data_IF_038363223062
#
_entry.id   IF_038363223062
#
_cell.length_a   1.000
_cell.length_b   1.000
_cell.length_c   1.000
_cell.angle_alpha   90.00
_cell.angle_beta   90.00
_cell.angle_gamma   90.00
#
_symmetry.space_group_name_H-M   'P 1'
#
loop_
_entity.id
_entity.type
_entity.pdbx_description
1 polymer ?
#
# COMPACT_ATOMS: atom_id res chain seq x y z
N UNK A 1 13.60 -37.98 -9.59
CA UNK A 1 12.04 -37.94 -8.86
C UNK A 1 11.22 -37.55 -9.86
N UNK A 2 10.26 -38.34 -9.98
CA UNK A 2 9.16 -37.96 -10.96
C UNK A 2 8.88 -36.30 -11.35
N UNK A 3 8.65 -36.28 -12.53
CA UNK A 3 8.48 -34.97 -12.65
C UNK A 3 7.29 -34.18 -12.77
N UNK A 4 6.26 -34.75 -12.63
CA UNK A 4 5.10 -34.43 -12.19
C UNK A 4 4.98 -34.04 -10.28
N UNK A 5 5.33 -35.18 -9.59
CA UNK A 5 5.63 -34.79 -8.19
C UNK A 5 6.27 -33.29 -8.31
N UNK A 6 7.18 -32.76 -8.36
CA UNK A 6 8.05 -31.49 -8.42
C UNK A 6 7.03 -30.16 -8.74
N UNK A 7 6.31 -30.90 -10.07
CA UNK A 7 5.77 -29.67 -10.45
C UNK A 7 4.43 -29.35 -9.51
N UNK A 8 4.02 -30.54 -9.00
CA UNK A 8 2.88 -30.80 -7.83
C UNK A 8 3.51 -29.81 -7.04
N UNK A 9 4.41 -30.15 -6.24
CA UNK A 9 5.14 -29.09 -5.15
C UNK A 9 5.43 -27.70 -5.50
N UNK A 10 5.99 -27.25 -6.66
CA UNK A 10 6.20 -26.16 -7.24
C UNK A 10 4.85 -25.41 -7.03
N UNK A 11 3.48 -25.86 -7.54
CA UNK A 11 2.03 -25.05 -7.55
C UNK A 11 1.40 -24.94 -6.27
N UNK A 12 1.89 -25.88 -5.43
CA UNK A 12 0.94 -25.91 -3.83
C UNK A 12 1.78 -24.74 -3.05
N UNK A 13 2.77 -24.33 -3.69
CA UNK A 13 3.39 -22.88 -2.56
C UNK A 13 2.32 -21.91 -2.41
N UNK A 14 1.40 -21.81 -3.18
CA UNK A 14 0.47 -21.30 -2.49
C UNK A 14 0.70 -19.47 -2.95
N UNK A 15 1.24 -19.37 -4.28
CA UNK A 15 0.89 -17.89 -4.12
C UNK A 15 -0.71 -17.19 -4.32
N UNK A 16 -0.76 -15.96 -4.41
CA UNK A 16 -2.01 -15.35 -4.93
C UNK A 16 -1.44 -15.00 -5.90
N UNK A 17 -2.82 -14.32 -7.36
CA UNK A 17 -2.28 -14.30 -8.11
C UNK A 17 -1.68 -12.55 -8.44
N UNK A 18 -1.58 -11.79 -7.72
CA UNK A 18 -1.42 -10.60 -7.01
C UNK A 18 0.17 -10.58 -6.54
N UNK A 19 0.50 -11.53 -5.77
CA UNK A 19 2.27 -11.64 -5.27
C UNK A 19 3.15 -12.55 -6.38
N UNK A 20 2.37 -13.55 -7.62
CA UNK A 20 2.99 -13.74 -8.41
C UNK A 20 3.51 -13.32 -9.33
N UNK A 21 2.52 -12.43 -9.84
CA UNK A 21 2.76 -10.87 -10.64
C UNK A 21 3.78 -10.25 -10.01
N UNK A 22 3.58 -10.00 -8.91
CA UNK A 22 4.98 -9.24 -7.91
C UNK A 22 6.06 -9.69 -8.28
N UNK A 23 6.03 -11.27 -8.48
CA UNK A 23 7.80 -11.68 -8.56
C UNK A 23 8.10 -11.44 -9.61
N UNK A 24 6.81 -11.26 -10.79
CA UNK A 24 7.67 -11.06 -12.24
C UNK A 24 7.76 -9.92 -12.49
N UNK A 25 7.27 -9.11 -11.74
CA UNK A 25 7.78 -7.40 -11.86
C UNK A 25 9.16 -7.10 -10.90
N UNK A 26 9.55 -8.18 -9.80
CA UNK A 26 10.55 -8.28 -9.52
C UNK A 26 11.70 -8.26 -9.95
N UNK A 27 11.80 -9.57 -11.02
CA UNK A 27 12.81 -10.14 -12.01
C UNK A 27 12.96 -9.23 -13.43
N UNK A 28 12.10 -8.30 -13.34
CA UNK A 28 12.01 -6.87 -14.28
C UNK A 28 13.24 -5.83 -13.52
N UNK A 29 12.75 -5.67 -12.75
CA UNK A 29 13.41 -4.56 -11.84
C UNK A 29 14.75 -4.94 -11.70
N UNK A 30 15.53 -6.26 -11.16
CA UNK A 30 16.48 -6.98 -11.63
C UNK A 30 17.15 -6.83 -12.83
N UNK A 31 16.32 -6.88 -14.12
CA UNK A 31 17.05 -7.01 -15.09
C UNK A 31 16.97 -5.36 -15.62
N UNK A 32 16.83 -4.01 -14.83
CA UNK A 32 17.47 -2.60 -14.84
C UNK A 32 16.14 -2.42 -15.49
N UNK A 33 15.21 -2.84 -15.93
CA UNK A 33 14.03 -2.17 -16.62
C UNK A 33 13.41 -1.37 -15.76
N UNK A 34 13.33 -0.04 -17.40
CA UNK A 34 12.83 1.02 -16.66
C UNK A 34 11.11 1.48 -17.41
N UNK A 35 11.04 0.60 -18.20
CA UNK A 35 9.76 0.23 -18.12
C UNK A 35 8.91 -1.31 -18.34
N UNK A 36 7.87 -1.27 -17.87
CA UNK A 36 6.77 -2.73 -17.35
C UNK A 36 5.78 -2.60 -18.20
N UNK A 37 4.98 -3.16 -18.92
CA UNK A 37 3.56 -3.23 -19.70
C UNK A 37 3.25 -4.23 -19.25
N UNK A 38 1.91 -4.36 -18.85
CA UNK A 38 0.97 -5.54 -18.38
C UNK A 38 -0.02 -5.39 -19.35
N UNK A 39 -0.30 -6.57 -20.07
CA UNK A 39 -1.33 -7.11 -20.58
C UNK A 39 -2.00 -7.97 -20.53
N UNK A 40 -3.11 -7.85 -20.84
CA UNK A 40 -4.26 -9.56 -20.31
C UNK A 40 -5.57 -9.61 -21.26
N UNK A 41 -6.25 -10.83 -21.81
CA UNK A 41 -7.07 -11.06 -22.46
C UNK A 41 -7.93 -12.43 -21.54
N UNK A 42 -9.26 -12.01 -21.21
CA UNK A 42 -9.95 -13.15 -20.66
C UNK A 42 -10.95 -13.55 -21.97
N UNK A 43 -10.15 -13.82 -22.80
CA UNK A 43 -11.48 -14.38 -24.16
C UNK A 43 -10.80 -15.08 -24.71
N UNK A 44 -11.80 -15.62 -25.22
CA UNK A 44 -11.31 -17.12 -26.45
C UNK A 44 -10.30 -17.52 -25.50
N UNK A 45 -8.75 -17.17 -26.11
CA UNK A 45 -7.95 -17.74 -25.76
C UNK A 45 -6.74 -16.99 -24.68
N UNK A 46 -7.39 -16.78 -23.10
CA UNK A 46 -7.33 -15.80 -21.82
C UNK A 46 -5.42 -15.91 -21.94
N UNK A 47 -5.13 -15.00 -21.73
CA UNK A 47 -3.69 -14.76 -21.71
C UNK A 47 -3.53 -13.92 -20.41
N UNK A 48 -2.61 -13.61 -19.79
CA UNK A 48 -1.84 -12.49 -18.74
C UNK A 48 -0.63 -12.92 -18.92
N UNK A 49 0.77 -11.59 -19.61
CA UNK A 49 1.83 -11.38 -20.19
C UNK A 49 1.71 -9.69 -19.04
N UNK A 50 3.32 -10.48 -18.82
CA UNK A 50 4.34 -8.99 -18.43
C UNK A 50 5.80 -8.53 -19.65
N UNK A 51 5.31 -7.69 -19.73
CA UNK A 51 6.84 -7.27 -20.93
C UNK A 51 7.23 -5.99 -20.01
N UNK A 52 8.78 -6.32 -20.00
CA UNK A 52 9.94 -5.16 -19.76
C UNK A 52 11.01 -5.06 -20.71
N UNK A 53 11.26 -3.86 -20.65
CA UNK A 53 12.80 -3.03 -21.75
C UNK A 53 14.29 -3.45 -21.10
N UNK A 54 14.26 -4.62 -20.55
CA UNK A 54 15.25 -4.61 -19.48
C UNK A 54 16.35 -5.55 -20.15
N UNK A 55 17.56 -5.83 -19.13
CA UNK A 55 18.89 -6.11 -20.22
C UNK A 55 18.60 -7.44 -21.15
N UNK A 56 17.76 -7.91 -21.03
CA UNK A 56 16.97 -9.42 -22.14
C UNK A 56 17.70 -10.07 -21.86
N UNK A 57 17.39 -11.51 -22.67
CA UNK A 57 18.67 -13.02 -22.38
C UNK A 57 19.51 -13.04 -23.72
N UNK A 58 20.65 -13.91 -23.53
CA UNK A 58 20.92 -14.64 -24.38
C UNK A 58 19.95 -16.00 -24.53
N UNK A 59 20.71 -16.69 -25.54
CA UNK A 59 20.31 -18.41 -25.36
C UNK A 59 20.62 -19.01 -24.20
N UNK A 60 21.77 -18.86 -23.98
CA UNK A 60 22.43 -19.59 -22.39
C UNK A 60 21.74 -19.18 -21.45
N UNK A 61 21.68 -17.71 -21.34
CA UNK A 61 20.99 -16.82 -19.96
C UNK A 61 19.76 -17.66 -19.84
N UNK A 62 18.73 -17.71 -20.78
CA UNK A 62 17.31 -18.51 -20.67
C UNK A 62 17.20 -19.50 -20.68
N UNK A 63 18.00 -20.30 -21.64
CA UNK A 63 18.01 -21.65 -20.55
C UNK A 63 18.38 -21.99 -18.97
N UNK A 64 19.40 -21.32 -18.83
CA UNK A 64 19.63 -21.42 -17.09
C UNK A 64 18.45 -20.73 -16.36
N UNK A 65 17.98 -19.59 -17.06
CA UNK A 65 16.52 -18.90 -16.31
C UNK A 65 15.49 -20.20 -15.97
N UNK A 66 14.87 -20.57 -17.30
CA UNK A 66 14.38 -21.71 -17.30
C UNK A 66 14.35 -23.60 -16.52
N UNK A 67 15.52 -23.62 -16.79
CA UNK A 67 16.21 -24.92 -15.67
C UNK A 67 15.56 -24.53 -14.06
N UNK A 68 15.00 -25.78 -14.00
CA UNK A 68 14.92 -25.66 -12.36
C UNK A 68 16.21 -25.62 -11.32
N UNK A 69 16.29 -25.32 -10.18
CA UNK A 69 17.53 -25.31 -9.72
C UNK A 69 18.97 -24.76 -10.39
N UNK A 70 18.98 -24.29 -11.39
CA UNK A 70 19.86 -23.38 -11.81
C UNK A 70 21.10 -22.25 -11.04
N UNK A 71 22.33 -22.93 -10.61
CA UNK A 71 22.90 -21.88 -10.12
C UNK A 71 23.47 -20.96 -10.17
N UNK A 72 23.24 -19.57 -9.50
CA UNK A 72 23.25 -18.60 -9.73
C UNK A 72 24.64 -18.42 -9.08
N UNK A 73 25.14 -18.79 -8.53
CA UNK A 73 26.23 -18.71 -7.36
C UNK A 73 27.51 -17.79 -8.19
N UNK A 74 27.35 -18.15 -9.52
CA UNK A 74 28.62 -17.30 -10.57
C UNK A 74 28.76 -15.75 -10.23
N UNK A 75 27.50 -15.32 -10.11
CA UNK A 75 27.05 -13.80 -10.10
C UNK A 75 27.45 -13.15 -8.92
N UNK A 76 28.23 -12.37 -8.27
CA UNK A 76 28.68 -11.58 -7.40
C UNK A 76 26.92 -11.17 -7.22
N UNK A 77 26.86 -11.41 -5.42
CA UNK A 77 25.77 -10.88 -4.94
C UNK A 77 25.58 -9.59 -4.95
N UNK A 78 24.85 -8.80 -5.93
CA UNK A 78 24.15 -7.71 -6.12
C UNK A 78 23.13 -7.25 -5.51
N UNK A 79 23.67 -5.85 -4.26
CA UNK A 79 22.79 -5.83 -3.08
C UNK A 79 21.65 -5.32 -3.85
N UNK A 80 20.88 -4.92 -5.12
CA UNK A 80 19.40 -4.84 -5.69
C UNK A 80 18.72 -5.86 -5.84
N UNK A 81 19.38 -6.91 -5.70
CA UNK A 81 18.82 -8.55 -6.04
C UNK A 81 17.55 -8.68 -5.35
N UNK A 82 16.43 -8.16 -6.32
CA UNK A 82 14.78 -8.81 -5.54
C UNK A 82 14.83 -10.35 -5.38
N UNK A 83 14.95 -11.45 -6.32
CA UNK A 83 15.18 -12.98 -5.92
C UNK A 83 16.72 -13.57 -5.61
N UNK A 84 15.83 -14.80 -4.34
CA UNK A 84 16.71 -15.18 -3.70
C UNK A 84 16.72 -15.96 -4.31
N UNK A 85 16.30 -16.96 -4.92
CA UNK A 85 15.80 -18.79 -5.10
C UNK A 85 16.01 -19.14 -6.14
N UNK A 86 16.15 -18.24 -7.33
CA UNK A 86 16.24 -18.90 -8.62
C UNK A 86 14.62 -19.49 -9.10
N UNK A 87 14.03 -19.86 -8.57
CA UNK A 87 12.62 -20.46 -8.07
C UNK A 87 11.34 -19.45 -8.59
N UNK A 88 11.71 -18.03 -8.49
CA UNK A 88 10.50 -17.02 -7.84
C UNK A 88 9.88 -17.09 -9.53
N UNK A 89 10.44 -16.82 -11.00
CA UNK A 89 9.91 -16.87 -11.77
C UNK A 89 8.48 -18.34 -12.11
N UNK A 90 9.60 -19.69 -11.90
CA UNK A 90 8.63 -20.44 -12.27
C UNK A 90 7.52 -20.56 -11.04
N UNK A 91 7.67 -21.00 -9.29
CA UNK A 91 6.87 -20.72 -9.02
C UNK A 91 6.01 -20.35 -8.87
N UNK A 92 5.89 -18.73 -9.17
CA UNK A 92 4.93 -17.55 -9.16
C UNK A 92 4.35 -18.07 -10.62
N UNK A 93 4.96 -18.34 -11.88
CA UNK A 93 3.83 -18.57 -12.74
C UNK A 93 3.64 -20.18 -12.50
N UNK A 94 3.94 -21.26 -12.29
CA UNK A 94 3.17 -22.29 -12.70
C UNK A 94 2.17 -22.22 -11.30
N UNK A 95 2.22 -21.36 -10.22
CA UNK A 95 1.32 -21.32 -9.13
C UNK A 95 -0.03 -20.96 -9.87
N UNK A 96 0.06 -20.16 -11.17
CA UNK A 96 -1.42 -19.78 -11.51
C UNK A 96 -1.92 -20.44 -12.51
N UNK A 97 -0.66 -20.47 -13.67
CA UNK A 97 -1.13 -21.48 -15.02
C UNK A 97 -0.48 -22.58 -15.04
N UNK A 98 -1.42 -23.35 -16.10
CA UNK A 98 -0.98 -24.81 -16.26
C UNK A 98 0.38 -24.59 -17.48
N UNK A 99 0.45 -23.19 -18.29
CA UNK A 99 1.62 -23.00 -19.34
C UNK A 99 2.49 -21.72 -19.22
N UNK A 100 3.27 -21.66 -18.95
CA UNK A 100 3.80 -20.38 -19.23
C UNK A 100 4.90 -20.12 -19.81
N UNK A 101 5.14 -19.02 -20.94
CA UNK A 101 6.33 -19.35 -21.87
C UNK A 101 6.77 -17.92 -21.50
N UNK A 102 8.44 -17.73 -21.69
CA UNK A 102 9.39 -17.01 -21.39
C UNK A 102 9.95 -16.53 -23.00
N UNK A 103 9.72 -15.51 -23.38
CA UNK A 103 10.41 -14.59 -24.51
C UNK A 103 11.33 -13.48 -24.12
N UNK A 104 12.43 -13.50 -24.72
CA UNK A 104 13.29 -12.25 -24.31
C UNK A 104 14.25 -12.43 -25.76
N UNK A 105 14.70 -10.72 -25.86
CA UNK A 105 15.19 -10.23 -26.95
C UNK A 105 16.52 -9.73 -26.30
N UNK A 106 17.60 -10.11 -27.20
CA UNK A 106 19.15 -9.78 -26.99
C UNK A 106 19.60 -9.80 -28.08
N UNK A 107 20.45 -9.03 -28.18
CA UNK A 107 21.64 -9.16 -29.75
C UNK A 107 20.89 -9.14 -30.96
N UNK A 108 19.31 -8.65 -30.97
CA UNK A 108 18.69 -8.13 -31.91
C UNK A 108 18.11 -9.85 -32.11
N UNK A 109 18.14 -10.48 -31.39
CA UNK A 109 16.73 -11.91 -31.75
C UNK A 109 16.61 -11.90 -30.73
N UNK A 110 15.21 -12.29 -31.15
CA UNK A 110 13.97 -12.84 -29.95
C UNK A 110 14.05 -14.35 -30.30
N UNK A 111 14.19 -15.04 -28.35
CA UNK A 111 14.19 -16.40 -28.19
C UNK A 111 12.97 -16.64 -27.13
N UNK A 112 12.41 -18.20 -27.39
CA UNK A 112 11.35 -18.57 -26.62
C UNK A 112 11.37 -19.80 -26.27
N UNK A 113 10.97 -20.04 -24.39
CA UNK A 113 10.81 -21.11 -24.12
C UNK A 113 9.93 -21.07 -23.45
N UNK A 114 9.07 -22.70 -23.52
CA UNK A 114 7.74 -22.80 -23.04
C UNK A 114 7.73 -23.60 -21.82
N UNK A 115 7.52 -23.68 -20.52
CA UNK A 115 6.58 -24.86 -19.73
C UNK A 115 5.61 -24.67 -20.11
N UNK A 116 5.16 -26.46 -20.64
CA UNK A 116 3.80 -26.65 -20.33
C UNK A 116 3.37 -27.93 -19.59
N UNK A 117 2.45 -27.85 -18.69
CA UNK A 117 2.11 -29.34 -17.56
C UNK A 117 1.41 -30.15 -18.24
N UNK A 118 0.64 -29.81 -19.28
CA UNK A 118 0.03 -31.29 -19.97
C UNK A 118 0.87 -32.09 -20.38
N UNK A 119 2.39 -31.22 -21.18
CA UNK A 119 3.08 -32.60 -21.87
C UNK A 119 3.79 -32.71 -20.64
N UNK A 120 4.57 -32.20 -19.93
CA UNK A 120 5.15 -32.87 -18.32
C UNK A 120 3.92 -33.92 -17.78
N UNK A 121 2.83 -33.33 -17.96
CA UNK A 121 1.96 -34.92 -16.85
C UNK A 121 1.80 -35.74 -18.10
N UNK A 122 1.60 -35.81 -19.75
CA UNK A 122 1.74 -37.04 -20.37
C UNK A 122 2.97 -37.39 -20.40
N UNK A 123 4.41 -36.70 -20.27
CA UNK A 123 5.44 -38.03 -20.74
C UNK A 123 5.73 -38.18 -19.95
N UNK A 124 5.31 -37.52 -18.01
CA UNK A 124 6.67 -37.81 -17.17
C UNK A 124 7.66 -37.28 -16.94
N UNK A 125 8.07 -36.33 -17.71
CA UNK A 125 9.64 -35.93 -17.77
C UNK A 125 9.87 -34.41 -17.71
N UNK A 126 10.66 -33.92 -17.45
CA UNK A 126 10.69 -32.54 -17.26
C UNK A 126 11.41 -32.28 -18.71
N UNK A 127 10.10 -31.32 -19.31
CA UNK A 127 10.84 -30.97 -20.52
C UNK A 127 10.05 -29.81 -20.85
N UNK A 128 11.45 -29.00 -21.87
CA UNK A 128 10.77 -27.36 -21.93
C UNK A 128 10.72 -27.59 -23.54
N UNK A 129 10.05 -26.62 -23.78
CA UNK A 129 9.50 -26.60 -25.67
C UNK A 129 10.22 -24.95 -25.78
N UNK A 130 11.07 -25.91 -26.84
CA UNK A 130 11.56 -24.10 -27.39
C UNK A 130 10.84 -23.91 -28.44
N UNK A 131 10.56 -22.62 -28.56
CA UNK A 131 9.47 -21.84 -29.36
C UNK A 131 10.35 -21.76 -31.12
N UNK A 132 9.46 -22.26 -32.25
CA UNK A 132 10.03 -22.06 -33.37
C UNK A 132 9.38 -20.33 -33.97
N UNK A 133 9.80 -19.59 -35.09
CA UNK A 133 9.63 -18.37 -35.10
C UNK A 133 7.96 -18.05 -35.47
N UNK A 134 7.18 -19.33 -35.92
CA UNK A 134 5.40 -18.93 -36.14
C UNK A 134 5.24 -19.20 -34.95
N UNK A 135 5.86 -19.98 -34.17
CA UNK A 135 5.33 -19.92 -32.97
C UNK A 135 5.51 -19.02 -31.68
N UNK A 136 6.26 -17.90 -31.96
CA UNK A 136 7.07 -16.85 -31.39
C UNK A 136 5.98 -15.80 -31.48
N UNK A 137 5.64 -15.56 -33.18
CA UNK A 137 5.24 -14.36 -33.75
C UNK A 137 3.45 -14.80 -33.19
N UNK A 138 3.27 -15.86 -32.87
CA UNK A 138 1.82 -16.01 -32.75
C UNK A 138 1.69 -15.84 -30.78
N UNK A 139 2.63 -15.58 -30.22
CA UNK A 139 2.41 -14.86 -28.65
C UNK A 139 2.20 -13.55 -28.23
N UNK A 140 1.10 -13.27 -27.36
CA UNK A 140 0.58 -12.09 -27.47
C UNK A 140 1.48 -11.33 -26.76
N UNK A 141 1.10 -9.81 -27.35
CA UNK A 141 2.27 -8.61 -27.51
C UNK A 141 3.32 -8.59 -27.86
N UNK A 142 3.57 -9.82 -28.30
CA UNK A 142 5.23 -9.94 -28.91
C UNK A 142 5.51 -8.88 -30.08
N UNK A 143 4.81 -8.45 -30.73
CA UNK A 143 4.96 -6.87 -31.60
C UNK A 143 5.65 -5.78 -30.51
N UNK A 144 5.35 -5.98 -29.30
CA UNK A 144 6.07 -4.75 -28.45
C UNK A 144 7.23 -5.13 -28.45
N UNK A 145 7.76 -6.44 -27.91
CA UNK A 145 8.90 -7.04 -27.41
C UNK A 145 9.71 -6.35 -28.96
N UNK A 146 9.38 -6.84 -29.75
CA UNK A 146 10.55 -6.91 -31.15
C UNK A 146 9.90 -5.03 -31.28
N UNK A 147 10.12 -4.23 -30.76
CA UNK A 147 9.97 -2.53 -30.95
C UNK A 147 11.14 -2.31 -29.60
N UNK A 148 11.56 -3.09 -28.95
CA UNK A 148 12.19 -3.01 -27.66
C UNK A 148 13.80 -2.84 -28.35
N UNK A 149 15.25 -2.60 -28.05
CA UNK A 149 16.24 -3.46 -27.99
C UNK A 149 16.57 -4.06 -27.56
N UNK A 150 16.20 -4.37 -26.36
CA UNK A 150 15.95 -5.58 -25.14
C UNK A 150 15.28 -5.89 -24.27
N UNK A 151 14.75 -6.92 -23.84
CA UNK A 151 13.35 -6.94 -23.27
C UNK A 151 12.86 -8.45 -23.33
N UNK A 152 12.37 -8.60 -22.20
CA UNK A 152 11.43 -9.78 -21.74
C UNK A 152 10.00 -9.67 -21.56
N UNK A 153 9.43 -10.85 -22.17
CA UNK A 153 7.91 -11.20 -22.21
C UNK A 153 8.05 -12.25 -21.34
N UNK A 154 7.30 -12.90 -20.58
CA UNK A 154 6.37 -13.27 -19.68
C UNK A 154 5.00 -13.47 -20.23
N UNK A 155 4.45 -14.94 -20.41
CA UNK A 155 3.04 -14.85 -21.23
C UNK A 155 2.70 -16.35 -19.92
N UNK A 156 1.68 -16.08 -19.49
CA UNK A 156 1.14 -16.98 -18.97
C UNK A 156 -0.40 -17.63 -19.54
N UNK A 157 -0.85 -18.90 -19.54
CA UNK A 157 -1.89 -19.48 -20.71
C UNK A 157 -2.37 -20.51 -19.50
N UNK A 158 -3.48 -21.03 -19.95
CA UNK A 158 -4.39 -22.44 -19.42
C UNK A 158 -4.34 -21.96 -17.39
N UNK A 159 -5.60 -21.26 -17.28
CA UNK A 159 -5.85 -20.84 -16.00
C UNK A 159 -6.53 -21.94 -15.38
N UNK A 160 -6.20 -22.74 -15.13
CA UNK A 160 -7.04 -24.43 -14.83
C UNK A 160 -7.63 -23.72 -13.53
N UNK A 161 -6.64 -23.10 -12.86
CA UNK A 161 -6.94 -22.55 -11.24
C UNK A 161 -8.54 -21.43 -11.25
N UNK A 162 -8.84 -20.56 -11.59
CA UNK A 162 -9.52 -19.89 -12.04
C UNK A 162 -11.12 -20.57 -12.85
N UNK A 163 -10.25 -21.16 -13.51
CA UNK A 163 -11.56 -22.36 -14.60
C UNK A 163 -12.32 -23.12 -13.30
N UNK A 164 -11.56 -23.85 -12.80
CA UNK A 164 -12.30 -24.85 -11.71
C UNK A 164 -12.94 -24.35 -10.48
N UNK A 165 -12.46 -23.10 -9.92
CA UNK A 165 -12.90 -22.72 -8.63
C UNK A 165 -13.91 -21.40 -8.94
N UNK A 166 -14.21 -21.25 -10.36
CA UNK A 166 -14.52 -19.48 -10.47
C UNK A 166 -16.03 -20.03 -11.47
N UNK A 167 -17.11 -19.21 -10.58
CA UNK A 167 -18.65 -19.56 -11.59
C UNK A 167 -18.53 -18.79 -12.39
N UNK A 168 -17.65 -17.78 -12.69
CA UNK A 168 -17.67 -16.93 -14.08
C UNK A 168 -16.16 -16.65 -14.30
N UNK A 169 -15.39 -17.32 -15.07
CA UNK A 169 -14.29 -17.49 -15.69
C UNK A 169 -13.70 -15.84 -16.32
N UNK A 170 -14.08 -15.34 -16.60
CA UNK A 170 -14.21 -13.79 -17.20
C UNK A 170 -14.35 -12.97 -15.99
N UNK A 171 -15.48 -12.43 -15.09
CA UNK A 171 -15.60 -11.71 -14.43
C UNK A 171 -14.29 -12.03 -13.17
N UNK A 172 -14.18 -13.00 -12.91
CA UNK A 172 -13.13 -13.15 -11.95
C UNK A 172 -11.53 -13.28 -12.36
N UNK A 173 -11.14 -13.55 -13.35
CA UNK A 173 -10.11 -12.87 -14.00
C UNK A 173 -9.80 -11.56 -14.12
N UNK A 174 -10.64 -11.24 -14.84
CA UNK A 174 -10.89 -8.93 -14.44
C UNK A 174 -10.56 -8.92 -12.96
N UNK A 175 -11.70 -9.45 -12.32
CA UNK A 175 -11.41 -8.82 -10.71
C UNK A 175 -9.36 -9.16 -10.12
N UNK A 176 -9.19 -10.62 -10.82
CA UNK A 176 -7.70 -10.65 -10.15
C UNK A 176 -6.84 -9.90 -10.68
N UNK A 177 -6.72 -9.19 -11.96
CA UNK A 177 -6.37 -8.08 -12.49
C UNK A 177 -6.05 -7.39 -12.01
N UNK A 178 -7.19 -6.68 -11.70
CA UNK A 178 -7.49 -5.08 -11.12
C UNK A 178 -6.85 -5.05 -9.51
N UNK A 179 -7.19 -6.27 -8.79
CA UNK A 179 -6.77 -6.70 -7.72
C UNK A 179 -4.93 -6.56 -8.06
N UNK A 180 -4.51 -7.64 -8.74
CA UNK A 180 -2.75 -7.50 -9.14
C UNK A 180 -2.33 -5.68 -9.21
N UNK A 181 -3.23 -5.16 -10.42
CA UNK A 181 -2.90 -3.68 -10.01
C UNK A 181 -2.69 -2.42 -9.01
N UNK A 182 -3.81 -3.19 -8.19
CA UNK A 182 -3.77 -1.94 -6.62
C UNK A 182 -2.35 -2.59 -5.61
N UNK A 183 -2.39 -4.08 -5.93
CA UNK A 183 -1.11 -5.07 -5.04
C UNK A 183 0.31 -3.58 -5.92
N UNK A 184 0.27 -3.57 -6.99
CA UNK A 184 1.14 -3.36 -7.71
C UNK A 184 1.57 -1.83 -7.19
N UNK A 185 0.55 -1.01 -7.20
CA UNK A 185 0.45 0.26 -6.98
C UNK A 185 1.26 0.63 -5.55
N UNK A 186 0.80 -0.21 -4.55
CA UNK A 186 1.04 -0.50 -3.13
C UNK A 186 2.52 -0.86 -3.02
N UNK A 187 3.15 -2.40 -3.66
CA UNK A 187 4.12 -2.66 -3.41
C UNK A 187 5.36 -1.86 -3.86
N UNK A 188 5.28 -1.37 -4.93
CA UNK A 188 6.48 -1.04 -6.20
C UNK A 188 6.69 0.67 -5.83
N UNK A 189 5.23 1.31 -4.83
CA UNK A 189 4.81 2.48 -4.40
C UNK A 189 6.07 3.50 -4.43
N UNK A 190 7.48 2.98 -4.37
CA UNK A 190 8.60 3.74 -4.26
C UNK A 190 9.89 3.46 -5.19
N UNK A 191 9.06 2.79 -6.36
CA UNK A 191 10.21 2.67 -8.07
C UNK A 191 8.78 3.11 -8.84
N UNK A 192 8.10 4.32 -8.29
CA UNK A 192 7.10 4.83 -9.12
C UNK A 192 7.90 6.20 -9.87
N UNK A 193 9.19 6.76 -9.28
CA UNK A 193 9.70 7.77 -9.78
C UNK A 193 10.54 7.65 -10.90
N UNK A 194 11.42 5.82 -10.39
CA UNK A 194 12.51 5.42 -11.69
C UNK A 194 11.94 4.29 -12.84
N UNK A 195 10.89 3.41 -12.40
CA UNK A 195 10.55 3.02 -12.80
C UNK A 195 8.95 3.31 -13.40
N UNK A 196 8.37 2.67 -14.92
CA UNK A 196 7.06 3.58 -15.38
C UNK A 196 6.24 1.88 -15.47
N UNK A 197 5.09 2.02 -14.89
CA UNK A 197 4.36 0.40 -14.98
C UNK A 197 3.15 0.64 -15.43
N UNK A 198 2.86 -0.21 -16.24
CA UNK A 198 1.64 0.34 -17.15
C UNK A 198 0.79 -0.62 -17.03
N UNK A 199 -0.58 -1.01 -17.00
CA UNK A 199 -1.45 -1.90 -17.22
C UNK A 199 -2.50 -1.26 -18.11
N UNK A 200 -2.54 -2.05 -19.58
CA UNK A 200 -3.38 -2.02 -20.77
C UNK A 200 -2.85 -0.81 -21.07
N UNK A 201 -1.88 -0.32 -21.22
CA UNK A 201 -1.32 1.57 -21.53
C UNK A 201 -1.40 2.27 -20.61
N UNK A 202 -2.43 2.17 -19.14
CA UNK A 202 -2.44 3.20 -18.76
C UNK A 202 -1.69 2.99 -17.28
N UNK A 203 -0.36 4.20 -17.61
CA UNK A 203 0.27 4.13 -16.09
C UNK A 203 -0.53 3.77 -14.48
N UNK A 204 0.26 3.21 -13.49
CA UNK A 204 -0.25 2.87 -12.38
C UNK A 204 -0.26 3.90 -11.83
N UNK A 205 -0.82 4.26 -10.48
CA UNK A 205 -1.08 5.37 -9.61
C UNK A 205 -0.10 4.96 -8.60
N UNK A 206 0.58 5.84 -8.23
CA UNK A 206 1.60 6.33 -6.68
C UNK A 206 0.72 5.94 -5.60
N UNK A 207 1.03 4.99 -5.03
CA UNK A 207 0.08 4.49 -3.82
C UNK A 207 1.02 4.56 -2.75
N UNK A 208 1.58 6.14 -1.86
CA UNK A 208 1.72 5.78 -0.69
C UNK A 208 1.04 5.60 0.67
N UNK A 209 1.77 4.44 1.27
CA UNK A 209 0.72 4.24 2.55
C UNK A 209 1.00 5.51 3.81
N UNK A 210 2.11 6.38 3.58
CA UNK A 210 2.27 6.80 4.26
C UNK A 210 1.73 8.97 4.25
N UNK A 211 1.18 8.61 3.08
CA UNK A 211 0.81 10.33 2.46
C UNK A 211 2.11 11.18 3.03
N UNK A 212 3.60 10.78 2.76
CA UNK A 212 4.65 11.72 2.76
C UNK A 212 4.44 12.81 2.33
N UNK A 213 4.10 12.82 1.22
CA UNK A 213 3.78 14.22 -0.02
C UNK A 213 2.64 15.18 0.64
N UNK A 214 2.12 14.42 1.30
CA UNK A 214 0.66 15.34 1.95
C UNK A 214 1.17 16.61 2.07
N UNK A 215 0.55 17.65 1.99
CA UNK A 215 1.12 19.34 2.77
C UNK A 215 0.40 19.46 3.91
N UNK A 216 1.28 19.36 4.85
CA UNK A 216 1.17 19.64 6.12
C UNK A 216 0.58 19.23 7.28
N UNK A 217 -0.07 17.86 7.07
CA UNK A 217 -0.64 17.18 8.39
C UNK A 217 -0.11 15.98 8.97
N UNK A 218 0.92 15.28 8.11
CA UNK A 218 1.24 13.81 8.40
C UNK A 218 2.61 14.02 9.18
N UNK A 219 2.28 13.16 10.55
CA UNK A 219 3.45 13.25 11.65
C UNK A 219 4.51 12.26 10.76
N UNK A 220 5.65 12.74 11.09
CA UNK A 220 6.64 11.54 10.61
C UNK A 220 7.43 12.01 12.23
N UNK A 221 8.13 10.46 12.80
CA UNK A 221 8.38 10.53 13.93
C UNK A 221 9.93 10.33 13.76
N UNK A 222 10.59 10.08 14.68
CA UNK A 222 11.99 10.05 14.80
C UNK A 222 12.91 9.13 13.98
N UNK A 223 13.29 9.06 13.40
CA UNK A 223 14.12 8.24 12.26
C UNK A 223 15.21 7.21 13.31
N UNK A 224 15.04 5.64 13.57
CA UNK A 224 15.88 5.08 14.25
C UNK A 224 16.56 3.99 13.35
N UNK A 225 17.77 4.09 13.54
CA UNK A 225 18.94 3.38 12.95
C UNK A 225 19.59 2.39 13.85
N UNK A 226 19.35 0.57 13.83
CA UNK A 226 19.89 -0.05 14.36
C UNK A 226 20.52 -1.17 13.70
N UNK A 227 21.79 -1.05 14.39
CA UNK A 227 22.77 -2.42 13.54
C UNK A 227 22.78 -3.11 14.38
N UNK A 228 22.74 -4.32 13.19
CA UNK A 228 22.64 -6.32 13.56
C UNK A 228 23.58 -6.41 12.56
N UNK A 229 24.50 -6.84 13.33
CA UNK A 229 26.00 -7.60 12.45
C UNK A 229 26.44 -7.18 11.23
N UNK A 230 26.50 -5.50 11.56
CA UNK A 230 27.30 -4.96 10.69
C UNK A 230 25.71 -4.17 9.49
N UNK A 231 25.01 -4.50 9.68
CA UNK A 231 23.78 -4.49 8.60
C UNK A 231 22.96 -3.09 9.21
N UNK A 232 22.67 -1.77 8.80
CA UNK A 232 21.78 -1.13 9.50
C UNK A 232 20.20 -1.19 8.54
N UNK A 233 18.86 -1.37 9.89
CA UNK A 233 18.05 -1.28 9.75
C UNK A 233 17.52 0.15 9.87
N UNK A 234 16.08 0.55 9.16
CA UNK A 234 15.78 1.93 9.47
C UNK A 234 14.22 1.55 9.81
N UNK A 235 14.35 2.28 10.85
CA UNK A 235 12.76 2.42 11.56
C UNK A 235 12.30 3.73 11.58
N UNK A 236 11.08 4.02 10.66
CA UNK A 236 10.41 5.34 11.03
C UNK A 236 8.83 5.30 11.36
N UNK A 237 8.59 5.96 11.96
CA UNK A 237 7.26 6.06 12.99
C UNK A 237 6.44 7.22 12.24
N UNK A 238 5.18 6.64 11.23
CA UNK A 238 4.15 7.75 10.58
C UNK A 238 2.97 7.46 11.68
N UNK A 239 2.27 9.13 11.41
CA UNK A 239 0.83 8.94 12.16
C UNK A 239 0.03 9.76 10.74
N UNK A 240 -0.88 8.82 10.27
CA UNK A 240 -1.32 9.44 8.91
C UNK A 240 -2.59 10.57 9.48
N UNK A 241 -2.74 11.55 8.72
CA UNK A 241 -3.57 12.30 9.12
C UNK A 241 -5.52 12.16 9.25
N UNK A 242 -5.81 12.33 10.42
CA UNK A 242 -7.52 12.11 10.30
C UNK A 242 -8.07 12.24 9.08
N UNK A 243 -9.50 11.40 9.05
CA UNK A 243 -9.62 11.11 7.27
C UNK A 243 -10.25 12.65 6.89
N UNK A 244 -10.81 13.48 7.95
CA UNK A 244 -11.72 14.12 7.30
C UNK A 244 -10.76 15.53 7.28
N UNK A 245 -9.46 15.41 7.67
CA UNK A 245 -8.59 16.54 6.82
C UNK A 245 -7.75 16.46 5.66
N UNK A 246 -8.18 15.48 4.97
CA UNK A 246 -7.48 14.65 3.77
C UNK A 246 -8.16 14.90 2.46
N UNK A 247 -8.06 15.81 1.42
CA UNK A 247 -8.55 15.74 0.49
C UNK A 247 -9.00 14.50 0.06
N UNK A 248 -10.39 14.40 -1.63
CA UNK A 248 -10.72 13.68 -1.42
C UNK A 248 -9.48 12.17 -2.71
N UNK A 249 -8.44 13.05 -2.88
CA UNK A 249 -7.32 12.55 -3.77
C UNK A 249 -7.01 11.64 -2.73
N UNK A 250 -6.44 12.02 -2.13
CA UNK A 250 -5.69 11.37 -0.36
C UNK A 250 -6.38 10.53 -0.22
N UNK A 251 -7.63 10.76 0.33
CA UNK A 251 -8.57 9.70 0.53
C UNK A 251 -8.58 8.45 -0.68
N UNK A 252 -8.58 8.95 -1.48
CA UNK A 252 -8.24 7.72 -2.90
C UNK A 252 -7.21 6.84 -2.66
N UNK A 253 -6.37 7.23 -2.35
CA UNK A 253 -4.83 7.32 -2.23
C UNK A 253 -4.60 6.03 -0.88
N UNK A 254 -5.24 6.33 0.24
CA UNK A 254 -5.74 5.71 1.41
C UNK A 254 -6.51 4.62 1.53
N UNK A 255 -7.64 4.15 0.42
CA UNK A 255 -8.70 3.50 -0.18
C UNK A 255 -9.58 3.65 0.61
N UNK A 256 -10.74 2.58 1.30
CA UNK A 256 -12.01 3.26 2.03
C UNK A 256 -11.58 3.19 3.73
N UNK A 257 -12.28 3.44 4.62
CA UNK A 257 -12.37 3.67 5.86
C UNK A 257 -11.55 2.24 6.33
N UNK A 258 -12.20 1.23 6.07
CA UNK A 258 -11.92 -0.39 6.16
C UNK A 258 -10.49 -0.79 5.62
N UNK A 259 -10.05 -0.39 4.59
CA UNK A 259 -8.67 -0.38 4.41
C UNK A 259 -7.60 0.68 6.05
N UNK A 260 -7.76 1.83 5.78
CA UNK A 260 -7.11 2.32 7.34
C UNK A 260 -6.88 1.78 8.00
N UNK A 261 -7.97 0.71 8.33
CA UNK A 261 -8.45 0.23 9.68
C UNK A 261 -7.47 -1.29 9.78
N UNK A 262 -7.52 -1.71 8.63
CA UNK A 262 -6.92 -3.13 8.47
C UNK A 262 -5.23 -2.63 7.83
N UNK A 263 -4.83 -1.96 7.65
CA UNK A 263 -3.65 -1.48 6.89
C UNK A 263 -2.50 -0.71 8.51
N UNK A 264 -3.22 -0.85 8.84
CA UNK A 264 -2.70 -0.37 10.35
C UNK A 264 -1.15 -1.17 11.14
N UNK A 265 0.17 -0.57 11.77
CA UNK A 265 0.82 -1.46 11.77
C UNK A 265 2.41 -1.12 11.29
N UNK A 266 2.75 -2.35 10.89
CA UNK A 266 4.44 -2.52 10.00
C UNK A 266 4.03 -2.74 8.99
N UNK A 267 5.07 -2.12 8.25
CA UNK A 267 5.94 -1.74 6.60
C UNK A 267 7.04 -2.17 6.59
N UNK A 268 6.81 -3.53 5.98
CA UNK A 268 8.43 -4.04 5.90
C UNK A 268 8.61 -3.96 4.64
N UNK A 269 10.24 -3.61 4.02
CA UNK A 269 10.92 -2.92 2.75
C UNK A 269 11.93 -3.78 3.03
N UNK A 270 12.34 -4.40 1.59
CA UNK A 270 13.52 -5.10 1.18
C UNK A 270 13.95 -4.38 0.14
N UNK A 271 14.98 -3.87 -0.14
CA UNK A 271 14.87 -3.11 -1.21
C UNK A 271 14.33 -2.07 -2.04
N UNK A 272 13.93 -1.53 -1.04
CA UNK A 272 13.00 -0.64 -1.49
C UNK A 272 11.32 -1.06 -1.79
N UNK A 273 11.10 -2.57 -1.92
CA UNK A 273 10.13 -3.36 -2.24
C UNK A 273 9.24 -3.61 -0.87
N UNK A 274 8.13 -3.57 -0.91
CA UNK A 274 7.17 -3.96 0.00
C UNK A 274 6.94 -4.81 0.12
N UNK A 275 7.59 -5.57 1.24
CA UNK A 275 7.06 -7.28 1.27
C UNK A 275 5.85 -7.61 2.58
N UNK A 276 5.71 -6.89 3.64
CA UNK A 276 4.44 -6.81 4.21
C UNK A 276 3.89 -6.03 4.96
N UNK A 277 2.54 -5.63 5.31
CA UNK A 277 2.34 -4.55 5.35
C UNK A 277 0.93 -5.12 6.30
N UNK A 278 0.03 -4.16 7.14
CA UNK A 278 -0.88 -4.19 8.01
C UNK A 278 -0.82 -5.08 9.09
N UNK A 279 -0.01 -5.07 9.34
CA UNK A 279 0.41 -6.61 10.34
C UNK A 279 0.78 -5.74 11.91
N UNK A 280 0.66 -5.85 13.18
CA UNK A 280 1.10 -5.81 13.99
C UNK A 280 2.38 -6.67 14.41
N UNK A 281 2.82 -7.56 14.05
CA UNK A 281 3.46 -9.14 14.30
C UNK A 281 4.12 -9.00 15.85
N UNK A 282 3.01 -9.14 16.35
CA UNK A 282 2.66 -9.28 17.73
C UNK A 282 3.27 -8.27 18.59
N UNK A 283 3.59 -6.84 18.41
CA UNK A 283 4.14 -5.65 19.04
C UNK A 283 3.11 -4.57 19.26
N UNK A 284 1.73 -5.04 18.75
CA UNK A 284 0.69 -4.19 19.43
C UNK A 284 -0.36 -4.82 19.06
N UNK A 285 -1.28 -4.29 18.88
CA UNK A 285 -3.07 -4.73 19.09
C UNK A 285 -3.70 -3.60 17.89
N UNK A 286 -4.02 -4.36 17.04
CA UNK A 286 -5.73 -3.72 15.83
C UNK A 286 -6.38 -3.32 16.94
N UNK A 287 -6.72 -1.66 16.39
CA UNK A 287 -7.42 -0.61 17.53
C UNK A 287 -8.31 -0.02 16.68
N UNK A 288 -9.33 1.26 16.71
CA UNK A 288 -9.71 2.03 16.20
C UNK A 288 -8.98 3.13 16.38
N UNK A 289 -8.42 3.39 17.33
CA UNK A 289 -7.21 4.20 18.11
C UNK A 289 -5.80 3.77 17.73
N UNK A 290 -5.38 3.19 16.84
CA UNK A 290 -4.05 2.82 15.87
C UNK A 290 -4.23 2.90 14.87
N UNK A 291 -5.61 3.27 14.24
CA UNK A 291 -5.81 3.33 12.53
C UNK A 291 -4.57 3.87 12.10
N UNK A 292 -4.46 5.01 12.52
CA UNK A 292 -3.35 6.10 11.89
C UNK A 292 -1.88 5.58 12.47
N UNK A 293 -1.70 4.70 12.76
CA UNK A 293 -0.16 4.56 13.08
C UNK A 293 0.06 3.82 11.95
N UNK A 294 1.64 3.83 11.31
CA UNK A 294 2.40 3.20 10.22
C UNK A 294 3.85 3.01 10.82
N UNK A 295 4.33 2.09 10.61
CA UNK A 295 5.89 1.95 11.01
C UNK A 295 6.65 0.97 9.88
N UNK A 296 7.21 2.00 9.63
CA UNK A 296 8.04 1.73 8.47
C UNK A 296 9.25 1.16 8.72
N UNK A 297 9.88 -0.17 8.49
CA UNK A 297 11.10 -0.99 8.45
C UNK A 297 11.87 -0.89 7.09
N UNK A 298 13.06 -1.00 7.10
CA UNK A 298 13.48 -0.63 6.06
C UNK A 298 14.82 -1.91 6.45
N UNK A 299 14.81 -3.12 5.97
CA UNK A 299 15.94 -4.44 5.80
C UNK A 299 16.60 -4.74 4.89
N UNK A 300 18.08 -4.65 5.20
CA UNK A 300 18.97 -4.72 4.23
C UNK A 300 19.05 -6.19 3.83
N UNK A 301 19.27 -7.15 2.47
CA UNK A 301 19.27 -8.25 2.24
C UNK A 301 20.03 -8.97 3.08
N UNK A 302 20.96 -8.17 3.28
CA UNK A 302 22.30 -9.20 4.15
C UNK A 302 21.51 -9.81 5.49
N UNK A 303 20.20 -9.26 5.69
CA UNK A 303 19.81 -9.95 7.24
C UNK A 303 18.91 -10.75 6.88
N UNK A 304 18.43 -11.14 5.60
CA UNK A 304 16.85 -12.36 4.98
C UNK A 304 17.44 -13.17 5.62
N UNK A 305 18.65 -14.03 6.15
CA UNK A 305 18.48 -15.30 7.20
C UNK A 305 17.45 -14.64 8.61
N UNK A 306 18.01 -13.71 8.72
CA UNK A 306 18.02 -13.26 10.43
C UNK A 306 16.11 -13.07 10.31
N UNK A 307 15.24 -12.43 9.18
CA UNK A 307 14.09 -12.14 9.48
C UNK A 307 13.47 -13.48 9.25
N UNK A 308 13.91 -14.32 8.91
CA UNK A 308 13.29 -15.81 8.35
C UNK A 308 11.95 -15.46 6.76
N UNK A 309 12.28 -14.66 6.25
CA UNK A 309 11.63 -14.28 4.57
C UNK A 309 11.01 -15.43 4.25
N UNK A 310 9.94 -15.64 3.89
CA UNK A 310 9.09 -16.57 2.98
C UNK A 310 9.90 -16.49 1.62
N UNK A 311 9.30 -17.92 0.81
CA UNK A 311 10.12 -17.98 -0.45
C UNK A 311 8.82 -16.70 -1.14
N UNK A 312 7.63 -16.26 -0.33
CA UNK A 312 6.61 -15.78 -1.10
C UNK A 312 6.52 -14.53 -0.52
N UNK A 313 7.89 -14.16 -0.05
CA UNK A 313 8.04 -12.67 1.05
C UNK A 313 6.60 -12.06 1.29
N UNK A 314 5.91 -12.77 2.04
CA UNK A 314 4.54 -12.47 2.03
C UNK A 314 4.50 -12.65 3.84
N UNK A 315 5.21 -12.98 4.48
CA UNK A 315 5.48 -13.31 5.65
C UNK A 315 7.09 -13.13 6.37
N UNK A 316 6.73 -12.47 7.53
CA UNK A 316 8.44 -11.81 7.99
C UNK A 316 8.18 -11.90 9.64
N UNK A 317 9.01 -12.69 10.52
CA UNK A 317 8.77 -12.37 11.77
C UNK A 317 9.82 -11.31 12.53
N UNK A 318 9.28 -10.62 12.79
CA UNK A 318 10.47 -9.89 13.73
C UNK A 318 11.59 -10.47 14.83
N UNK A 319 12.34 -10.37 14.35
CA UNK A 319 13.46 -11.11 15.60
C UNK A 319 13.14 -10.69 17.17
N UNK A 320 13.54 -11.43 18.05
CA UNK A 320 13.09 -10.75 19.44
C UNK A 320 14.47 -9.65 19.90
N UNK A 321 15.74 -9.92 19.66
CA UNK A 321 16.53 -8.82 19.29
C UNK A 321 16.06 -7.88 18.81
N UNK A 322 15.48 -7.44 18.17
CA UNK A 322 15.05 -6.34 17.33
C UNK A 322 14.00 -5.98 17.94
N UNK A 323 13.03 -6.60 18.38
CA UNK A 323 11.89 -5.95 19.14
C UNK A 323 11.75 -5.07 20.22
N UNK A 324 12.90 -5.28 20.90
CA UNK A 324 12.87 -4.23 21.89
C UNK A 324 13.67 -2.72 21.55
N UNK A 325 14.20 -3.14 20.05
CA UNK A 325 14.87 -1.79 19.72
C UNK A 325 13.63 -0.85 19.00
N UNK A 326 12.80 -1.73 18.52
CA UNK A 326 12.11 -1.02 17.29
C UNK A 326 10.69 -0.39 18.61
N UNK A 327 10.26 -0.63 19.86
CA UNK A 327 9.62 -0.87 20.57
C UNK A 327 9.56 0.82 20.80
N UNK A 328 10.15 1.63 21.41
CA UNK A 328 10.14 2.71 21.21
C UNK A 328 9.05 3.62 20.04
N UNK A 329 9.75 3.26 18.89
CA UNK A 329 8.86 3.50 17.41
C UNK A 329 7.63 3.22 17.30
N UNK A 330 7.30 1.86 18.18
CA UNK A 330 6.04 1.64 18.10
C UNK A 330 4.94 2.20 18.88
N UNK A 331 5.69 2.76 20.39
CA UNK A 331 4.98 3.72 21.35
C UNK A 331 4.06 4.65 20.86
N UNK A 332 5.60 5.66 20.08
CA UNK A 332 5.24 6.68 19.81
C UNK A 332 4.14 6.80 18.52
N UNK A 333 4.44 5.91 17.52
CA UNK A 333 3.54 5.73 16.46
C UNK A 333 2.24 5.69 17.23
N UNK A 334 2.19 4.81 18.28
CA UNK A 334 0.36 4.37 19.05
C UNK A 334 0.15 5.40 19.59
N UNK A 335 1.28 6.40 20.73
CA UNK A 335 0.60 7.54 21.43
C UNK A 335 0.05 8.52 20.45
N UNK A 336 0.81 9.26 19.54
CA UNK A 336 0.15 9.97 18.16
C UNK A 336 -1.03 9.29 17.49
N UNK A 337 -1.11 7.99 17.38
CA UNK A 337 -2.26 7.92 16.60
C UNK A 337 -3.44 7.71 17.55
N UNK A 338 -3.30 7.63 18.49
CA UNK A 338 -4.24 7.47 19.68
C UNK A 338 -4.48 9.02 19.62
N UNK A 339 -3.98 10.23 20.16
CA UNK A 339 -3.67 11.91 20.05
C UNK A 339 -4.72 11.91 18.69
N UNK A 340 -4.41 11.69 17.46
CA UNK A 340 -5.02 12.27 16.59
C UNK A 340 -6.51 11.55 16.54
N UNK A 341 -6.45 10.37 16.62
CA UNK A 341 -7.80 9.79 16.59
C UNK A 341 -8.74 10.36 17.49
N UNK A 342 -8.21 10.85 18.58
CA UNK A 342 -9.04 11.48 20.09
C UNK A 342 -9.54 13.09 19.63
N UNK A 343 -8.65 13.29 18.98
CA UNK A 343 -8.57 14.80 18.55
C UNK A 343 -8.22 15.48 17.23
N UNK A 344 -9.27 14.89 16.33
CA UNK A 344 -9.13 15.34 15.25
C UNK A 344 -8.97 16.66 15.16
N UNK A 345 -7.84 17.27 14.19
CA UNK A 345 -7.63 18.67 13.84
C UNK A 345 -8.71 19.36 12.84
N UNK A 346 -9.07 20.42 13.13
CA UNK A 346 -10.09 20.99 12.64
C UNK A 346 -9.68 21.13 11.37
N UNK A 347 -10.73 21.37 9.77
CA UNK A 347 -10.78 22.12 8.47
C UNK A 347 -10.12 23.25 8.68
N UNK A 348 -9.20 23.65 8.31
CA UNK A 348 -8.53 25.21 7.98
C UNK A 348 -9.29 25.71 6.82
N UNK A 349 -10.61 25.94 7.06
CA UNK A 349 -11.51 26.51 6.02
C UNK A 349 -12.92 27.68 6.15
N UNK A 350 -12.70 27.82 7.75
CA UNK A 350 -13.12 28.99 8.27
C UNK A 350 -12.21 29.18 9.28
N UNK A 351 -12.42 30.83 8.73
CA UNK A 351 -10.88 31.92 9.78
C UNK A 351 -12.45 31.67 11.34
N UNK A 352 -12.37 30.73 12.10
CA UNK A 352 -12.83 30.60 13.23
C UNK A 352 -12.24 31.45 14.25
N UNK A 353 -12.94 33.10 14.51
CA UNK A 353 -12.33 33.23 15.90
C UNK A 353 -12.36 32.82 16.52
N UNK A 354 -11.25 32.64 17.79
CA UNK A 354 -11.44 32.25 18.89
C UNK A 354 -12.29 33.19 19.70
N UNK A 355 -13.72 32.59 20.05
CA UNK A 355 -14.88 33.25 20.58
C UNK A 355 -14.07 33.29 21.99
N UNK A 356 -13.44 32.57 22.32
CA UNK A 356 -13.39 32.15 24.01
C UNK A 356 -11.83 31.57 24.48
N UNK A 357 -10.85 32.24 24.86
CA UNK A 357 -9.70 31.69 25.75
C UNK A 357 -10.35 30.67 26.79
N UNK A 358 -9.21 30.17 27.35
CA UNK A 358 -9.66 28.75 28.45
C UNK A 358 -10.57 29.02 29.22
N UNK A 359 -11.99 27.77 29.52
CA UNK A 359 -12.53 27.93 30.34
C UNK A 359 -11.95 27.37 31.68
N UNK A 360 -11.89 28.15 32.71
CA UNK A 360 -11.78 27.84 33.91
C UNK A 360 -11.88 26.67 34.27
N UNK A 361 -11.60 25.85 35.10
CA UNK A 361 -11.80 24.57 35.78
C UNK A 361 -13.13 24.63 36.73
N UNK A 362 -13.49 25.62 36.78
CA UNK A 362 -14.82 25.75 38.09
C UNK A 362 -16.34 26.26 37.43
N UNK A 363 -16.02 26.69 36.97
CA UNK A 363 -17.71 27.69 36.17
C UNK A 363 -18.29 27.65 34.75
N UNK A 364 -17.24 26.91 33.58
CA UNK A 364 -17.67 26.73 32.64
C UNK A 364 -18.49 28.05 32.15
N UNK A 365 -18.45 29.14 32.19
CA UNK A 365 -19.03 30.26 31.69
C UNK A 365 -18.62 31.40 30.39
N UNK A 366 -19.08 30.75 29.36
CA UNK A 366 -18.25 31.13 28.02
C UNK A 366 -18.63 33.10 27.88
N UNK A 367 -19.55 34.07 28.70
CA UNK A 367 -19.56 34.79 29.24
C UNK A 367 -18.31 35.90 29.75
N UNK A 368 -17.62 35.30 30.13
CA UNK A 368 -16.70 35.87 30.81
C UNK A 368 -15.18 36.01 30.02
N UNK A 369 -15.48 35.23 29.24
CA UNK A 369 -14.04 35.47 27.78
C UNK A 369 -13.64 36.78 27.23
N UNK A 370 -12.58 37.44 27.34
CA UNK A 370 -12.68 38.83 26.81
C UNK A 370 -13.21 39.12 25.82
N UNK A 371 -13.23 37.97 24.86
CA UNK A 371 -13.97 38.77 23.32
C UNK A 371 -15.45 38.27 23.55
N UNK A 372 -16.03 37.95 24.35
CA UNK A 372 -17.60 38.24 24.37
C UNK A 372 -17.98 39.46 25.29
N UNK A 373 -16.98 40.06 26.30
CA UNK A 373 -16.89 40.60 27.09
C UNK A 373 -17.08 42.19 26.17
N UNK A 374 -15.48 42.17 25.20
CA UNK A 374 -15.96 42.78 24.27
C UNK A 374 -16.67 43.14 23.32
N UNK A 375 -17.41 42.44 22.96
CA UNK A 375 -18.58 42.03 21.90
C UNK A 375 -19.80 43.01 23.18
N UNK A 376 -20.07 42.65 24.19
CA UNK A 376 -21.08 42.96 24.78
C UNK A 376 -20.89 44.41 25.69
N UNK A 377 -19.91 44.86 25.26
CA UNK A 377 -19.66 46.34 25.39
C UNK A 377 -20.53 47.25 24.39
N UNK A 378 -19.63 46.61 22.90
CA UNK A 378 -19.91 47.09 21.87
C UNK A 378 -21.24 47.07 21.14
N UNK A 379 -22.20 46.21 21.92
CA UNK A 379 -23.61 45.71 21.34
C UNK A 379 -24.27 46.72 22.22
N UNK A 380 -25.69 47.28 21.60
CA UNK A 380 -26.95 48.29 22.17
C UNK A 380 -27.75 47.08 23.18
N UNK A 381 -28.64 48.11 24.14
CA UNK A 381 -29.43 47.03 24.82
C UNK A 381 -29.94 46.16 24.15
N UNK A 382 -30.84 46.13 22.98
CA UNK A 382 -31.34 45.16 22.76
C UNK A 382 -30.58 43.85 22.17
N UNK A 383 -29.45 44.04 21.63
CA UNK A 383 -28.61 43.16 21.16
C UNK A 383 -28.01 42.20 22.30
N UNK A 384 -27.71 42.99 22.98
CA UNK A 384 -27.21 42.63 24.61
C UNK A 384 -28.15 41.64 25.16
N UNK A 385 -29.21 41.48 25.45
CA UNK A 385 -30.09 40.78 25.48
C UNK A 385 -30.51 39.57 24.68
N UNK A 386 -30.45 39.59 23.67
CA UNK A 386 -29.93 38.61 22.38
C UNK A 386 -28.80 37.62 22.19
N UNK A 387 -27.63 38.37 22.65
CA UNK A 387 -26.19 37.88 23.37
C UNK A 387 -26.28 36.79 24.52
N UNK A 388 -27.16 37.32 25.42
CA UNK A 388 -27.40 36.59 26.97
C UNK A 388 -28.40 35.48 26.49
N UNK A 389 -29.47 35.53 25.94
CA UNK A 389 -30.14 34.57 25.45
C UNK A 389 -29.73 32.87 24.77
N UNK A 390 -28.77 33.67 23.69
CA UNK A 390 -27.76 32.91 23.12
C UNK A 390 -26.71 32.06 23.63
N UNK A 391 -26.07 32.59 24.38
CA UNK A 391 -24.82 32.51 25.44
C UNK A 391 -25.59 31.63 26.24
N UNK A 392 -26.77 31.72 26.68
CA UNK A 392 -27.44 30.72 27.75
C UNK A 392 -27.66 29.51 27.11
N UNK A 393 -28.08 29.42 25.68
CA UNK A 393 -28.29 28.41 25.47
C UNK A 393 -27.07 27.47 25.16
N UNK A 394 -26.36 28.22 24.41
CA UNK A 394 -25.09 27.51 24.55
C UNK A 394 -24.32 26.85 25.34
N UNK A 395 -24.60 27.38 26.75
CA UNK A 395 -24.01 27.28 28.24
C UNK A 395 -25.02 25.75 28.24
N UNK A 396 -26.18 25.33 28.03
CA UNK A 396 -26.93 24.85 28.30
C UNK A 396 -26.61 23.28 27.84
N UNK A 397 -26.01 23.51 26.46
CA UNK A 397 -26.12 22.16 25.40
C UNK A 397 -24.21 21.86 25.47
N UNK A 398 -23.54 22.77 26.20
CA UNK A 398 -22.21 22.27 26.69
C UNK A 398 -21.84 21.03 27.28
N UNK A 399 -21.23 19.70 26.98
CA UNK A 399 -21.07 18.83 27.71
C UNK A 399 -20.41 18.60 28.73
N UNK A 400 -20.97 19.01 30.62
CA UNK A 400 -20.65 19.44 31.38
C UNK A 400 -19.99 17.97 32.45
N UNK A 401 -19.32 17.49 31.50
CA UNK A 401 -18.90 15.83 31.52
C UNK A 401 -17.12 15.44 30.69
N UNK A 402 -17.12 16.10 30.32
CA UNK A 402 -16.06 16.19 28.98
C UNK A 402 -14.45 16.69 29.41
N UNK A 403 -14.75 17.86 30.81
CA UNK A 403 -13.56 19.00 31.15
C UNK A 403 -12.87 17.84 31.88
N UNK A 404 -12.24 16.80 31.90
CA UNK A 404 -11.16 16.26 32.86
C UNK A 404 -10.08 16.73 32.72
N UNK A 405 -9.25 16.84 33.92
CA UNK A 405 -7.83 17.17 33.95
C UNK A 405 -6.54 17.02 32.97
N UNK A 406 -6.72 16.56 31.64
CA UNK A 406 -5.75 16.85 30.75
C UNK A 406 -6.15 17.91 29.23
N UNK A 407 -5.56 18.86 29.89
CA UNK A 407 -4.63 19.85 28.94
C UNK A 407 -5.50 20.37 27.60
N UNK A 408 -6.71 19.95 27.64
CA UNK A 408 -7.60 20.06 26.24
C UNK A 408 -8.22 21.34 26.02
N UNK A 409 -8.68 22.11 25.03
CA UNK A 409 -8.81 23.21 24.46
C UNK A 409 -10.16 23.11 23.89
N UNK A 410 -11.16 23.09 25.19
CA UNK A 410 -12.56 22.91 24.70
C UNK A 410 -13.09 23.46 23.68
N UNK A 411 -12.68 24.16 22.29
CA UNK A 411 -12.70 24.04 20.83
C UNK A 411 -12.64 22.73 20.30
N UNK A 412 -11.53 22.14 20.75
CA UNK A 412 -11.73 20.39 19.73
C UNK A 412 -12.85 19.77 20.34
N UNK A 413 -13.30 19.83 21.93
CA UNK A 413 -14.37 19.07 22.29
C UNK A 413 -15.51 19.15 21.11
N UNK A 414 -16.26 20.82 20.67
CA UNK A 414 -17.30 21.15 20.34
C UNK A 414 -17.18 20.89 18.95
N UNK A 415 -15.61 20.96 18.34
CA UNK A 415 -16.18 20.74 16.64
C UNK A 415 -15.70 18.69 16.37
N UNK A 416 -15.45 18.21 17.73
CA UNK A 416 -15.71 16.89 17.02
C UNK A 416 -17.24 16.22 17.34
N UNK A 417 -17.92 17.15 17.90
CA UNK A 417 -19.47 16.63 17.45
C UNK A 417 -20.31 17.36 16.36
N UNK A 418 -20.02 18.25 15.72
CA UNK A 418 -20.90 19.39 15.25
C UNK A 418 -21.50 18.99 13.88
N UNK A 419 -21.06 17.75 13.71
CA UNK A 419 -21.33 17.53 12.07
C UNK A 419 -22.69 17.16 11.61
N UNK A 420 -24.09 17.97 12.74
CA UNK A 420 -25.43 17.41 12.33
C UNK A 420 -26.50 19.05 13.13
N UNK A 421 -25.78 19.81 13.36
CA UNK A 421 -26.87 20.93 14.27
C UNK A 421 -26.21 22.01 13.92
N UNK A 422 -25.33 22.53 13.48
CA UNK A 422 -24.70 23.95 12.49
C UNK A 422 -25.78 24.72 11.71
N UNK A 423 -26.39 23.86 11.35
CA UNK A 423 -26.93 24.62 9.69
C UNK A 423 -28.31 24.80 10.41
N UNK A 424 -28.39 24.20 10.97
CA UNK A 424 -30.24 24.49 11.76
C UNK A 424 -29.99 26.08 12.57
N UNK A 425 -28.68 25.94 13.56
CA UNK A 425 -28.32 26.94 14.60
C UNK A 425 -27.83 28.16 13.89
N UNK A 426 -27.54 27.90 12.70
CA UNK A 426 -26.80 29.25 11.76
C UNK A 426 -28.05 29.62 11.43
N UNK A 427 -29.05 29.16 10.80
CA UNK A 427 -30.75 29.32 10.31
C UNK A 427 -31.41 29.74 11.09
N UNK A 428 -31.56 29.11 12.13
CA UNK A 428 -31.86 30.05 13.32
C UNK A 428 -31.07 31.60 13.87
N UNK A 429 -29.98 31.35 14.19
CA UNK A 429 -29.35 32.67 14.15
C UNK A 429 -29.57 34.07 13.19
N UNK A 430 -29.57 33.34 11.54
CA UNK A 430 -29.69 34.22 10.69
C UNK A 430 -31.48 35.07 10.77
N UNK A 431 -31.76 33.90 11.37
CA UNK A 431 -33.67 33.94 11.14
C UNK A 431 -33.98 35.28 12.57
N UNK A 432 -33.31 34.73 13.40
CA UNK A 432 -33.02 36.24 14.30
C UNK A 432 -32.43 37.23 14.40
N UNK A 433 -31.34 37.54 13.25
CA UNK A 433 -31.00 38.64 13.28
C UNK A 433 -31.99 38.99 11.57
N UNK A 434 -32.51 38.46 10.92
CA UNK A 434 -33.53 39.37 9.89
C UNK A 434 -34.49 39.75 10.91
N UNK A 435 -34.91 39.58 11.76
CA UNK A 435 -36.01 40.40 12.71
C UNK A 435 -35.49 41.58 13.47
N UNK A 436 -34.11 41.73 13.42
CA UNK A 436 -33.84 42.92 13.88
C UNK A 436 -33.72 44.19 13.15
N UNK A 437 -33.75 43.98 11.65
CA UNK A 437 -34.01 44.89 10.98
C UNK A 437 -35.60 45.28 10.25
#
# INVERSE_FOLDING_TARGET
FPAKALMTGLRAIGYSFSSAVADIIDNSISANASEINIFSDPLSDPYFCVLDNGCGMSAKELDNAMLPGSDRSGKAECEQELGRFGLGLKSASLSQCREFTVASKKFGKIRAMSFDLDVIDKENRLLLKVLNSEEINALPSIHNLAEYETGTLVVWTKFDKIENLAKNFEDSFRRLVAESKKHTELVFHRYYKTIQIYYHGKRIEKRDPFLVDSIGRQQTGRKSEINVDGAIITVIPYTLPFANTLTPEEKALLGNPKSIYDEQGFYLYRNRRLISWGSWMHMGIRSELNKLARIQVDIPSALDSVWMLDVKKSSAKIPDKIKDMIKMAVDDSVIRSKRTTRFPGTKEQSVAFKVWDRINEHDGKIRDTPSIVALNEALGQAEKKLLDIALSQIECYLPKYSITNDSMDALTIINSGADYEDEQLIQEIEAILAFCD
#
